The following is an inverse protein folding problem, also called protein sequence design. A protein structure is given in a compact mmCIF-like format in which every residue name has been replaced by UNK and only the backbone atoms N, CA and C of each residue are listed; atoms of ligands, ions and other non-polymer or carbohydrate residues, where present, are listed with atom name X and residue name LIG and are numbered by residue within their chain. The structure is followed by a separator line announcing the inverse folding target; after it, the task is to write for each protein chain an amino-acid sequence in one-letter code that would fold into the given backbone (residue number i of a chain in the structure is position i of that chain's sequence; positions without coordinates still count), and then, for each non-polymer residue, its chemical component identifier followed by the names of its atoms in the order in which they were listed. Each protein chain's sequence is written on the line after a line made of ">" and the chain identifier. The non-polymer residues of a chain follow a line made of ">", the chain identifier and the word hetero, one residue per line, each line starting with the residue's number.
data_IF_499416042161
#
_entry.id   IF_499416042161
#
_cell.length_a   1.000
_cell.length_b   1.000
_cell.length_c   1.000
_cell.angle_alpha   90.00
_cell.angle_beta   90.00
_cell.angle_gamma   90.00
#
_symmetry.space_group_name_H-M   'P 1'
#
loop_
_entity.id
_entity.type
_entity.pdbx_description
1 polymer ?
#
# COMPACT_ATOMS: atom_id res chain seq x y z
N UNK A 1 -9.62 23.41 -8.26
CA UNK A 1 -10.05 23.01 -9.69
C UNK A 1 -11.23 23.85 -9.83
N UNK A 2 -11.35 24.47 -10.95
CA UNK A 2 -12.62 25.18 -11.52
C UNK A 2 -13.91 23.89 -12.40
N UNK A 3 -15.00 24.57 -12.07
CA UNK A 3 -16.26 23.48 -12.56
C UNK A 3 -15.37 23.25 -14.13
N UNK A 4 -14.82 23.87 -15.35
CA UNK A 4 -14.51 23.60 -16.58
C UNK A 4 -13.32 22.12 -16.44
N UNK A 5 -12.52 22.07 -15.67
CA UNK A 5 -11.67 20.54 -14.71
C UNK A 5 -12.18 19.82 -15.03
N UNK A 6 -13.48 19.52 -14.18
CA UNK A 6 -13.99 18.80 -13.53
C UNK A 6 -14.60 17.66 -14.70
N UNK A 7 -15.59 18.78 -15.85
CA UNK A 7 -15.60 18.71 -17.04
C UNK A 7 -14.72 17.48 -17.87
N UNK A 8 -13.64 18.12 -17.98
CA UNK A 8 -12.26 17.10 -18.37
C UNK A 8 -12.21 16.20 -17.98
N UNK A 9 -11.88 16.03 -16.62
CA UNK A 9 -11.24 14.84 -16.12
C UNK A 9 -12.28 13.74 -16.22
N UNK A 10 -14.23 13.77 -16.16
CA UNK A 10 -14.96 13.16 -16.65
C UNK A 10 -14.93 12.60 -17.33
N UNK A 11 -14.83 13.47 -18.81
CA UNK A 11 -14.35 13.09 -20.24
C UNK A 11 -13.21 12.18 -20.84
N UNK A 12 -12.05 12.13 -19.63
CA UNK A 12 -10.68 11.35 -19.53
C UNK A 12 -10.98 10.14 -19.49
N UNK A 13 -11.63 9.70 -18.11
CA UNK A 13 -12.04 8.65 -17.66
C UNK A 13 -12.82 7.85 -18.60
N UNK A 14 -13.81 8.23 -19.47
CA UNK A 14 -14.72 7.86 -20.37
C UNK A 14 -14.04 7.20 -21.35
N UNK A 15 -13.04 8.28 -22.04
CA UNK A 15 -12.28 8.35 -23.45
C UNK A 15 -11.72 6.99 -23.72
N UNK A 16 -10.41 6.37 -22.29
CA UNK A 16 -9.82 5.54 -21.92
C UNK A 16 -11.02 4.13 -22.11
N UNK A 17 -11.96 4.01 -21.75
CA UNK A 17 -12.26 2.66 -21.94
C UNK A 17 -13.65 2.35 -22.27
N UNK A 18 -14.72 3.64 -23.44
CA UNK A 18 -15.44 3.40 -24.35
C UNK A 18 -15.74 4.70 -25.27
N UNK A 19 -16.18 4.12 -26.27
CA UNK A 19 -16.82 4.91 -27.54
C UNK A 19 -17.96 5.66 -26.83
N UNK A 20 -17.67 7.11 -26.86
CA UNK A 20 -18.84 8.19 -26.83
C UNK A 20 -20.16 7.88 -27.42
N UNK A 21 -21.18 7.70 -27.04
CA UNK A 21 -22.51 7.98 -27.18
C UNK A 21 -23.00 9.00 -26.58
N UNK A 22 -23.94 9.61 -27.85
CA UNK A 22 -24.41 10.90 -27.50
C UNK A 22 -25.38 11.33 -26.39
N UNK A 23 -26.30 10.61 -25.70
CA UNK A 23 -27.23 10.86 -24.88
C UNK A 23 -27.05 9.89 -23.66
N UNK A 24 -26.27 10.99 -22.73
CA UNK A 24 -26.16 10.67 -21.23
C UNK A 24 -27.10 11.44 -20.64
N UNK A 25 -28.18 10.94 -20.11
CA UNK A 25 -29.23 11.52 -19.13
C UNK A 25 -29.25 10.59 -17.89
N UNK A 26 -28.75 10.56 -17.11
CA UNK A 26 -28.47 9.66 -15.68
C UNK A 26 -27.39 8.67 -15.81
N UNK A 27 -27.14 8.39 -14.75
CA UNK A 27 -25.83 6.86 -14.51
C UNK A 27 -25.89 7.05 -12.61
N UNK A 28 -26.41 5.70 -12.78
CA UNK A 28 -25.77 5.43 -11.36
C UNK A 28 -24.29 4.43 -10.67
N UNK A 29 -23.81 5.37 -9.64
CA UNK A 29 -22.35 4.41 -9.46
C UNK A 29 -22.88 3.76 -7.63
N UNK A 30 -22.26 2.73 -8.19
CA UNK A 30 -22.34 2.26 -6.30
C UNK A 30 -21.31 2.46 -6.48
N UNK A 31 -20.97 2.40 -5.23
CA UNK A 31 -19.39 2.73 -4.69
C UNK A 31 -19.25 2.08 -3.46
N UNK A 32 -18.20 1.15 -3.54
CA UNK A 32 -17.96 -0.02 -2.28
C UNK A 32 -16.39 0.61 -1.98
N UNK A 33 -16.68 0.96 -0.68
CA UNK A 33 -15.18 1.46 0.14
C UNK A 33 -14.61 2.89 -0.69
N UNK A 34 -14.99 3.83 -0.17
CA UNK A 34 -14.09 5.05 -0.32
C UNK A 34 -13.00 4.64 0.79
N UNK A 35 -12.23 4.81 0.43
CA UNK A 35 -10.33 4.27 1.08
C UNK A 35 -10.40 6.05 1.41
N UNK A 36 -9.71 6.77 2.37
CA UNK A 36 -9.51 7.83 2.54
C UNK A 36 -8.51 9.00 2.00
N UNK A 37 -7.76 8.03 1.19
CA UNK A 37 -6.07 8.21 0.57
C UNK A 37 -6.10 8.63 -1.05
N UNK A 38 -6.83 9.22 -1.83
CA UNK A 38 -6.19 9.93 -2.73
C UNK A 38 -6.38 11.45 -3.04
N UNK A 39 -5.44 12.08 -2.18
CA UNK A 39 -4.91 13.83 -2.39
C UNK A 39 -4.59 13.84 -3.94
N UNK A 40 -5.37 14.38 -5.18
CA UNK A 40 -5.09 14.88 -6.23
C UNK A 40 -4.50 16.52 -6.34
N UNK A 41 -3.13 16.41 -6.47
CA UNK A 41 -3.28 17.76 -6.62
C UNK A 41 -3.72 18.39 -7.64
N UNK A 42 -4.23 20.17 -7.44
CA UNK A 42 -4.88 20.97 -8.65
C UNK A 42 -3.66 21.39 -9.53
N UNK A 43 -4.10 22.05 -10.35
CA UNK A 43 -3.06 23.41 -10.97
C UNK A 43 -2.66 24.47 -10.05
N UNK A 44 -2.87 24.95 -9.64
CA UNK A 44 -2.62 25.99 -8.82
C UNK A 44 -1.67 25.50 -7.19
N UNK A 45 -1.80 23.97 -7.03
CA UNK A 45 -0.66 23.69 -6.02
C UNK A 45 -1.24 22.83 -4.73
N UNK A 46 -2.49 23.33 -4.79
CA UNK A 46 -3.45 23.02 -3.47
C UNK A 46 -3.53 21.63 -3.72
N UNK A 47 -3.78 20.74 -2.42
CA UNK A 47 -4.86 20.03 -2.05
C UNK A 47 -6.39 20.03 -2.48
N UNK A 48 -7.08 19.10 -2.64
CA UNK A 48 -8.47 19.28 -2.74
C UNK A 48 -9.05 17.90 -2.12
N UNK A 49 -9.72 18.82 -0.86
CA UNK A 49 -9.82 17.76 0.17
C UNK A 49 -11.20 16.59 -0.12
N UNK A 50 -11.33 16.53 -1.25
CA UNK A 50 -12.96 15.44 -1.64
C UNK A 50 -13.03 13.88 -0.63
N UNK A 51 -11.70 13.39 -0.84
CA UNK A 51 -11.51 12.24 -0.12
C UNK A 51 -11.96 12.56 1.53
N UNK A 52 -11.55 13.58 1.79
CA UNK A 52 -11.29 13.95 3.48
C UNK A 52 -13.13 14.48 3.80
N UNK A 53 -13.82 15.25 3.02
CA UNK A 53 -15.10 15.72 2.74
C UNK A 53 -16.18 14.30 2.72
N UNK A 54 -15.89 13.57 1.94
CA UNK A 54 -16.40 12.21 1.37
C UNK A 54 -16.16 11.40 2.70
N UNK A 55 -15.31 11.20 2.83
CA UNK A 55 -14.70 10.75 4.44
C UNK A 55 -15.62 11.06 5.68
N UNK A 56 -15.31 12.74 5.89
CA UNK A 56 -16.38 12.52 6.81
C UNK A 56 -17.94 12.47 7.10
N UNK A 57 -18.26 12.40 5.28
CA UNK A 57 -19.95 12.71 5.58
C UNK A 57 -20.29 11.10 5.69
N UNK A 58 -18.99 10.38 5.13
CA UNK A 58 -19.53 8.61 5.42
C UNK A 58 -19.28 8.52 6.95
N UNK A 59 -18.39 9.03 7.64
CA UNK A 59 -18.75 8.79 8.85
C UNK A 59 -19.33 9.59 9.90
N UNK A 60 -20.20 10.80 9.26
CA UNK A 60 -21.74 11.29 9.50
C UNK A 60 -23.06 10.16 9.62
N UNK A 61 -22.53 9.66 8.31
CA UNK A 61 -23.65 8.82 7.87
C UNK A 61 -23.56 7.79 8.08
N UNK A 62 -22.88 6.90 8.31
CA UNK A 62 -22.33 5.76 8.94
C UNK A 62 -23.52 5.44 10.21
N UNK A 63 -23.50 5.48 11.24
CA UNK A 63 -24.59 5.04 11.80
C UNK A 63 -26.00 4.42 11.20
N UNK A 64 -26.21 5.64 10.28
CA UNK A 64 -27.65 5.49 9.97
C UNK A 64 -27.49 4.75 8.76
N UNK A 65 -26.61 4.88 7.44
CA UNK A 65 -26.30 4.43 6.38
C UNK A 65 -26.15 2.87 6.56
N UNK A 66 -26.47 2.04 5.69
CA UNK A 66 -26.18 0.50 5.22
C UNK A 66 -24.16 0.81 4.52
N UNK A 67 -23.76 -0.34 4.24
CA UNK A 67 -22.43 -0.68 3.67
C UNK A 67 -22.19 -0.11 2.92
N UNK A 68 -22.96 0.61 1.63
CA UNK A 68 -23.24 1.08 0.04
C UNK A 68 -23.91 1.55 0.51
N UNK A 69 -23.47 3.37 -0.73
CA UNK A 69 -24.02 4.32 -1.15
C UNK A 69 -23.64 4.46 -2.56
N UNK A 70 -24.73 4.72 -3.33
CA UNK A 70 -24.16 5.07 -4.75
C UNK A 70 -25.02 7.13 -4.68
N UNK A 71 -24.60 7.59 -5.71
CA UNK A 71 -24.39 8.88 -5.93
C UNK A 71 -25.36 9.22 -7.59
N UNK A 72 -25.54 10.39 -7.60
CA UNK A 72 -26.47 10.85 -8.92
C UNK A 72 -26.10 11.88 -9.31
N UNK A 73 -25.77 12.47 -10.13
CA UNK A 73 -24.67 14.04 -10.65
C UNK A 73 -25.69 14.59 -11.77
N UNK A 74 -26.42 16.00 -11.09
CA UNK A 74 -27.11 16.70 -12.76
C UNK A 74 -26.41 18.00 -12.72
N UNK A 75 -25.61 17.47 -13.99
CA UNK A 75 -24.38 18.34 -14.60
C UNK A 75 -25.46 19.78 -15.00
N UNK A 76 -26.88 19.68 -15.18
CA UNK A 76 -27.72 21.34 -16.26
C UNK A 76 -28.11 22.15 -14.67
N UNK A 77 -28.11 21.50 -13.44
CA UNK A 77 -28.43 21.92 -12.28
C UNK A 77 -27.50 22.37 -10.79
N UNK A 78 -26.23 21.71 -11.22
CA UNK A 78 -25.12 21.66 -10.10
C UNK A 78 -25.82 21.08 -9.20
N UNK A 79 -26.42 20.04 -9.17
CA UNK A 79 -27.12 18.82 -7.68
C UNK A 79 -25.90 18.00 -8.11
N UNK A 80 -25.86 17.28 -6.66
CA UNK A 80 -25.28 16.69 -6.41
C UNK A 80 -26.52 15.45 -5.14
N UNK A 81 -26.60 14.26 -5.57
CA UNK A 81 -27.56 13.63 -4.87
C UNK A 81 -26.60 11.90 -3.97
N UNK A 82 -27.14 12.21 -2.50
CA UNK A 82 -26.37 10.01 -2.46
C UNK A 82 -27.93 9.70 -2.05
N UNK A 83 -27.51 8.02 -2.68
CA UNK A 83 -28.83 7.49 -2.20
C UNK A 83 -28.07 6.20 -1.20
N UNK A 84 -28.65 5.69 -0.42
CA UNK A 84 -28.16 4.62 0.70
C UNK A 84 -29.18 4.00 1.02
N UNK A 85 -29.07 2.37 1.79
CA UNK A 85 -29.74 2.01 1.95
C UNK A 85 -29.89 1.88 3.70
N UNK A 86 -30.92 2.44 4.04
CA UNK A 86 -31.02 2.46 5.78
C UNK A 86 -30.78 0.95 6.50
N UNK A 87 -29.76 1.12 7.74
CA UNK A 87 -30.10 -0.47 8.03
C UNK A 87 -31.27 -0.59 8.81
N UNK A 88 -32.27 0.20 9.12
CA UNK A 88 -33.91 0.29 9.71
C UNK A 88 -34.85 1.55 9.09
N UNK A 89 -35.89 0.57 8.92
CA UNK A 89 -37.05 2.07 8.65
C UNK A 89 -37.29 2.97 9.93
N UNK A 90 -37.80 4.34 9.28
CA UNK A 90 -37.07 5.63 10.40
C UNK A 90 -37.96 6.46 9.62
N UNK A 91 -38.43 7.84 10.25
CA UNK A 91 -39.06 8.41 9.59
C UNK A 91 -38.31 9.20 9.05
N UNK A 92 -38.22 10.57 8.07
CA UNK A 92 -38.01 11.35 7.85
C UNK A 92 -37.68 12.78 8.39
N UNK A 93 -38.90 12.79 9.62
CA UNK A 93 -37.95 13.87 10.63
C UNK A 93 -37.20 13.13 11.46
N UNK A 94 -36.44 11.83 11.99
CA UNK A 94 -35.92 11.62 12.79
C UNK A 94 -34.30 11.54 11.40
N UNK A 95 -34.84 11.29 10.52
CA UNK A 95 -33.45 11.08 9.91
C UNK A 95 -33.13 12.52 9.01
N UNK A 96 -33.86 13.68 8.78
CA UNK A 96 -33.31 15.21 9.33
C UNK A 96 -32.63 15.39 10.41
N UNK A 97 -33.11 15.12 11.52
CA UNK A 97 -32.25 15.05 13.08
C UNK A 97 -31.40 14.39 12.94
N UNK A 98 -30.95 13.47 12.69
CA UNK A 98 -29.55 12.55 12.57
C UNK A 98 -28.54 12.97 11.49
N UNK A 99 -29.10 14.02 10.33
CA UNK A 99 -28.42 14.56 9.13
C UNK A 99 -28.71 16.09 9.04
N UNK A 100 -28.36 16.97 9.66
CA UNK A 100 -28.46 18.35 10.09
C UNK A 100 -27.73 19.03 9.14
N UNK A 101 -26.32 18.30 8.10
CA UNK A 101 -25.98 18.94 6.90
C UNK A 101 -25.91 18.72 6.10
N UNK A 102 -27.56 18.18 5.71
CA UNK A 102 -27.67 17.42 4.44
C UNK A 102 -28.72 17.43 4.07
N UNK A 103 -29.85 17.94 2.95
CA UNK A 103 -31.13 18.21 3.30
C UNK A 103 -31.74 16.84 2.90
N UNK A 104 -32.43 15.84 3.02
CA UNK A 104 -33.33 14.91 2.57
C UNK A 104 -34.35 15.20 1.75
N UNK A 105 -34.24 14.44 0.38
CA UNK A 105 -34.93 14.92 -0.81
C UNK A 105 -35.85 13.69 -0.73
N UNK A 106 -35.61 12.24 -0.90
CA UNK A 106 -36.73 11.25 -0.56
C UNK A 106 -36.42 10.36 0.32
N UNK A 107 -37.18 9.45 0.77
CA UNK A 107 -37.36 8.34 1.58
C UNK A 107 -38.56 7.11 1.44
N UNK A 108 -37.66 6.08 0.67
CA UNK A 108 -38.11 4.80 -0.01
C UNK A 108 -38.71 3.55 1.03
N UNK A 109 -39.03 3.60 1.49
CA UNK A 109 -39.58 2.50 2.53
C UNK A 109 -40.92 1.59 2.34
N UNK A 110 -40.77 0.08 1.50
CA UNK A 110 -41.09 -1.32 1.33
C UNK A 110 -40.95 -1.87 2.02
N UNK A 111 -41.19 -3.28 1.46
CA UNK A 111 -41.10 -4.36 1.92
C UNK A 111 -39.79 -5.08 0.92
N UNK A 112 -39.66 -4.36 -0.16
CA UNK A 112 -38.72 -4.42 -0.80
C UNK A 112 -37.12 -3.38 -1.03
N UNK A 113 -37.27 -2.43 -0.48
CA UNK A 113 -36.66 -1.24 -0.52
C UNK A 113 -36.71 -0.65 0.84
N UNK A 114 -35.44 0.36 1.24
CA UNK A 114 -34.95 1.06 2.42
C UNK A 114 -34.12 1.95 1.96
N UNK A 115 -34.29 2.74 0.79
CA UNK A 115 -33.28 3.31 0.24
C UNK A 115 -33.67 4.95 1.00
N UNK A 116 -32.91 5.86 1.62
CA UNK A 116 -33.01 7.30 1.70
C UNK A 116 -32.34 8.44 0.35
N UNK A 117 -33.06 9.14 0.03
CA UNK A 117 -31.64 9.93 -1.09
C UNK A 117 -31.41 11.10 -0.41
N UNK A 118 -30.15 11.96 -0.25
CA UNK A 118 -30.06 12.73 0.22
C UNK A 118 -29.43 13.93 -0.61
N UNK A 119 -29.19 15.53 -0.48
CA UNK A 119 -29.15 16.32 -1.63
C UNK A 119 -27.66 16.86 -0.75
N UNK A 120 -26.82 16.57 -1.46
CA UNK A 120 -25.15 17.71 -0.47
C UNK A 120 -24.30 18.60 -1.40
N UNK A 121 -25.49 19.20 -2.07
CA UNK A 121 -25.04 20.22 -2.82
C UNK A 121 -24.50 21.54 -1.99
N UNK A 122 -25.36 21.56 -0.79
CA UNK A 122 -25.33 22.48 0.33
C UNK A 122 -23.96 22.27 1.17
N UNK A 123 -23.73 20.80 1.35
CA UNK A 123 -22.29 20.30 2.13
C UNK A 123 -20.64 21.39 1.85
N UNK A 124 -20.58 21.94 0.63
CA UNK A 124 -19.38 22.61 0.42
C UNK A 124 -19.78 23.77 1.25
N UNK A 125 -21.10 24.65 1.17
CA UNK A 125 -20.90 25.70 2.00
C UNK A 125 -21.24 25.98 3.28
N UNK A 126 -21.51 24.58 4.10
CA UNK A 126 -21.86 24.20 5.45
C UNK A 126 -20.61 23.89 5.90
N UNK A 127 -19.37 23.86 5.20
CA UNK A 127 -18.00 23.05 5.38
C UNK A 127 -17.16 24.06 6.37
N UNK A 128 -17.46 24.95 6.33
CA UNK A 128 -16.38 26.15 7.33
C UNK A 128 -17.08 25.84 8.68
N UNK A 129 -18.59 25.41 8.89
CA UNK A 129 -19.16 25.36 10.16
C UNK A 129 -19.08 24.10 10.43
N UNK A 130 -19.11 23.00 9.49
CA UNK A 130 -18.63 21.92 10.14
C UNK A 130 -17.00 21.50 10.56
N UNK A 131 -16.55 22.42 10.08
CA UNK A 131 -14.50 22.32 10.18
C UNK A 131 -14.33 23.09 12.03
N UNK A 132 -15.44 23.76 11.75
CA UNK A 132 -15.54 24.84 13.09
C UNK A 132 -16.06 23.92 14.53
N UNK A 133 -16.99 22.95 14.26
CA UNK A 133 -17.65 21.98 14.97
C UNK A 133 -15.99 21.13 15.26
N UNK A 134 -15.47 20.77 14.77
CA UNK A 134 -14.18 19.99 14.90
C UNK A 134 -13.20 20.61 16.08
N UNK A 135 -12.85 21.86 15.61
CA UNK A 135 -12.13 22.45 16.24
C UNK A 135 -12.52 23.01 17.52
N UNK A 136 -13.63 23.16 18.00
CA UNK A 136 -13.77 23.88 19.11
C UNK A 136 -14.96 22.92 19.95
N UNK A 137 -15.31 21.40 19.73
CA UNK A 137 -15.64 20.59 21.09
C UNK A 137 -15.69 19.22 20.03
N UNK A 138 -14.64 18.27 20.55
CA UNK A 138 -14.57 16.80 20.70
C UNK A 138 -15.82 16.44 20.50
N UNK A 139 -16.27 15.72 19.61
CA UNK A 139 -17.81 14.96 19.40
C UNK A 139 -18.29 13.97 21.01
N UNK A 140 -18.13 14.04 21.81
CA UNK A 140 -18.50 13.71 23.24
C UNK A 140 -19.61 14.50 23.38
N UNK A 141 -20.90 13.77 24.00
CA UNK A 141 -21.99 14.38 24.22
C UNK A 141 -23.19 14.54 23.30
N UNK A 142 -22.40 13.58 21.88
CA UNK A 142 -23.79 13.36 21.33
C UNK A 142 -24.47 12.00 21.98
N UNK A 143 -25.34 12.56 23.13
CA UNK A 143 -26.48 11.64 23.34
C UNK A 143 -26.78 10.69 23.34
N UNK A 144 -26.10 8.97 22.40
CA UNK A 144 -26.54 8.10 21.55
C UNK A 144 -26.75 6.96 22.50
N UNK A 145 -27.50 7.22 23.60
CA UNK A 145 -28.20 5.88 24.66
C UNK A 145 -29.38 6.20 23.99
N UNK A 146 -30.23 6.53 22.86
CA UNK A 146 -31.25 6.51 22.72
C UNK A 146 -31.61 5.50 20.89
N UNK A 147 -30.28 5.10 21.05
CA UNK A 147 -29.97 3.80 20.08
C UNK A 147 -30.10 2.90 20.54
N UNK A 148 -29.79 2.30 21.59
CA UNK A 148 -29.44 1.17 22.33
C UNK A 148 -31.10 0.82 22.78
N UNK A 149 -31.93 1.25 22.83
CA UNK A 149 -32.98 0.27 23.47
C UNK A 149 -33.87 0.18 22.52
N UNK A 150 -33.30 -0.49 21.08
CA UNK A 150 -34.15 -1.23 19.95
C UNK A 150 -33.54 -2.25 20.10
N UNK A 151 -32.29 -2.37 20.93
CA UNK A 151 -31.55 -3.84 20.17
C UNK A 151 -32.64 -4.92 21.20
N UNK A 152 -33.17 -4.39 21.99
CA UNK A 152 -33.83 -5.62 23.16
C UNK A 152 -35.46 -5.79 22.71
N UNK A 153 -35.59 -5.73 21.64
CA UNK A 153 -36.99 -6.39 21.00
C UNK A 153 -36.87 -6.99 19.97
N UNK A 154 -35.76 -8.00 19.68
CA UNK A 154 -36.42 -9.31 18.29
C UNK A 154 -35.23 -9.78 19.11
N UNK A 155 -35.17 -11.01 20.23
CA UNK A 155 -34.95 -12.18 20.64
C UNK A 155 -36.19 -13.41 20.15
N UNK A 156 -36.33 -14.10 18.94
CA UNK A 156 -36.65 -15.32 19.21
C UNK A 156 -36.83 -15.88 17.58
N UNK A 157 -35.62 -16.21 17.16
CA UNK A 157 -36.69 -17.41 16.38
C UNK A 157 -35.14 -17.92 15.75
N UNK A 158 -34.75 -19.42 15.41
CA UNK A 158 -33.83 -19.91 14.75
C UNK A 158 -33.93 -20.44 13.42
N UNK A 159 -32.87 -20.46 12.93
CA UNK A 159 -32.53 -21.36 11.88
C UNK A 159 -30.85 -21.09 11.46
N UNK A 160 -30.22 -22.31 11.46
CA UNK A 160 -28.89 -22.49 10.76
C UNK A 160 -28.98 -22.07 9.39
N UNK A 161 -27.97 -21.26 8.85
CA UNK A 161 -27.17 -21.68 7.66
C UNK A 161 -25.76 -21.17 7.56
N UNK A 162 -24.90 -22.08 7.61
CA UNK A 162 -23.58 -22.12 6.90
C UNK A 162 -23.80 -21.23 5.74
N UNK A 163 -23.21 -20.02 5.82
CA UNK A 163 -22.28 -19.61 4.45
C UNK A 163 -21.12 -18.43 5.45
N UNK A 164 -20.08 -18.99 5.05
CA UNK A 164 -18.92 -18.28 5.30
C UNK A 164 -18.28 -17.06 4.40
N UNK A 165 -18.90 -15.94 5.21
CA UNK A 165 -18.55 -14.50 4.54
C UNK A 165 -16.70 -14.28 4.55
N UNK A 166 -16.37 -15.00 3.35
CA UNK A 166 -15.00 -14.50 2.84
C UNK A 166 -14.90 -13.39 3.64
N UNK A 167 -14.34 -12.42 4.05
CA UNK A 167 -13.56 -11.44 3.81
C UNK A 167 -12.16 -11.71 3.45
N UNK A 168 -12.61 -10.96 2.01
CA UNK A 168 -11.34 -11.39 0.71
C UNK A 168 -10.24 -10.41 1.31
N UNK A 169 -9.38 -11.08 2.36
CA UNK A 169 -7.74 -10.39 1.98
C UNK A 169 -7.48 -10.12 0.84
N UNK A 170 -7.18 -8.85 0.67
CA UNK A 170 -6.11 -8.32 -0.45
C UNK A 170 -5.17 -8.55 -0.22
N UNK A 171 -4.33 -9.64 -0.08
CA UNK A 171 -2.87 -9.99 0.00
C UNK A 171 -1.92 -9.66 -1.07
N UNK A 172 -1.58 -9.27 -0.95
CA UNK A 172 -0.08 -8.95 -2.31
C UNK A 172 0.77 -10.36 -2.01
N UNK A 173 -0.48 -11.42 -2.77
CA UNK A 173 1.02 -12.98 -3.31
C UNK A 173 1.35 -12.61 -4.34
N UNK A 174 2.61 -12.61 -4.89
CA UNK A 174 2.94 -12.63 -5.59
C UNK A 174 4.01 -13.77 -5.98
N UNK A 175 3.54 -14.36 -7.02
CA UNK A 175 4.47 -15.33 -7.99
C UNK A 175 5.88 -15.13 -8.29
N UNK A 176 6.48 -15.40 -7.97
CA UNK A 176 8.13 -15.24 -8.59
C UNK A 176 8.13 -15.55 -9.60
N UNK A 177 9.25 -14.64 -10.32
CA UNK A 177 9.51 -15.54 -11.87
C UNK A 177 10.63 -16.33 -11.76
N UNK A 178 10.78 -17.41 -11.65
CA UNK A 178 11.55 -18.92 -11.13
C UNK A 178 12.50 -19.24 -12.70
N UNK A 179 12.24 -18.71 -13.86
CA UNK A 179 12.84 -18.47 -15.00
C UNK A 179 14.05 -17.61 -15.10
N UNK A 180 14.33 -17.17 -14.48
CA UNK A 180 16.22 -16.25 -14.58
C UNK A 180 16.90 -16.81 -13.41
N UNK A 181 18.24 -16.93 -13.44
CA UNK A 181 19.24 -17.52 -12.89
C UNK A 181 19.12 -16.56 -11.47
N UNK A 182 18.21 -17.06 -10.56
CA UNK A 182 18.38 -15.95 -9.53
C UNK A 182 19.72 -15.97 -8.27
N UNK A 183 20.37 -16.77 -8.56
CA UNK A 183 22.03 -16.15 -7.44
C UNK A 183 22.32 -15.58 -8.67
N UNK A 184 22.88 -15.77 -10.01
CA UNK A 184 23.35 -14.76 -10.98
C UNK A 184 22.88 -13.32 -10.57
N UNK A 185 21.72 -13.48 -10.90
CA UNK A 185 20.94 -11.96 -10.32
C UNK A 185 21.56 -11.54 -8.86
N UNK A 186 21.24 -12.33 -7.64
CA UNK A 186 22.12 -11.71 -6.47
C UNK A 186 23.42 -11.69 -6.78
N UNK A 187 24.23 -12.19 -7.41
CA UNK A 187 25.75 -11.89 -7.45
C UNK A 187 25.76 -10.66 -8.11
N UNK A 188 24.86 -10.04 -9.26
CA UNK A 188 24.82 -8.96 -10.48
C UNK A 188 24.39 -7.47 -9.57
N UNK A 189 23.61 -7.70 -8.36
CA UNK A 189 23.17 -6.60 -8.11
C UNK A 189 24.62 -5.95 -7.24
N UNK A 190 24.35 -4.10 -7.53
CA UNK A 190 25.43 -3.62 -7.36
C UNK A 190 25.60 -3.77 -5.61
N UNK A 191 26.88 -3.57 -4.93
CA UNK A 191 27.28 -3.50 -3.36
C UNK A 191 26.27 -4.37 -2.89
N UNK A 192 26.05 -4.00 -1.69
CA UNK A 192 25.38 -5.04 -0.58
C UNK A 192 26.53 -6.28 -0.46
N UNK A 193 27.73 -6.37 0.19
CA UNK A 193 28.54 -7.52 -0.32
C UNK A 193 28.92 -8.16 1.09
N UNK A 194 28.31 -7.39 2.20
CA UNK A 194 27.84 -8.20 3.43
C UNK A 194 26.27 -8.66 3.01
N UNK A 195 25.97 -8.21 3.09
CA UNK A 195 24.23 -8.63 2.98
C UNK A 195 24.36 -10.16 1.89
N UNK A 196 24.84 -10.08 0.48
CA UNK A 196 25.08 -10.95 -0.25
C UNK A 196 25.94 -12.20 0.50
N UNK A 197 27.34 -11.69 0.80
CA UNK A 197 27.62 -13.23 1.42
C UNK A 197 26.73 -13.90 2.61
N UNK A 198 25.90 -12.93 3.55
CA UNK A 198 25.29 -13.78 4.48
C UNK A 198 24.28 -14.59 4.27
N UNK A 199 23.50 -14.10 2.96
CA UNK A 199 22.29 -14.79 2.55
C UNK A 199 23.04 -16.17 1.42
N UNK A 200 24.33 -15.81 1.25
CA UNK A 200 24.55 -17.14 0.18
C UNK A 200 25.01 -18.07 1.24
N UNK A 201 25.67 -17.81 2.50
CA UNK A 201 26.03 -18.44 3.85
C UNK A 201 24.77 -19.32 3.73
N UNK A 202 23.45 -18.62 4.53
CA UNK A 202 22.04 -19.43 4.61
C UNK A 202 21.60 -20.22 3.49
N UNK A 203 21.84 -19.84 1.98
CA UNK A 203 21.53 -20.47 0.91
C UNK A 203 22.64 -22.29 1.01
N UNK A 204 23.70 -21.82 1.09
CA UNK A 204 24.46 -23.04 1.44
C UNK A 204 24.41 -24.29 2.32
N UNK A 205 23.57 -23.52 4.08
CA UNK A 205 23.70 -24.11 4.34
C UNK A 205 21.96 -24.82 4.37
N UNK A 206 21.12 -24.31 3.61
CA UNK A 206 20.11 -24.77 3.25
C UNK A 206 19.91 -25.82 2.30
N UNK A 207 20.88 -25.63 0.97
CA UNK A 207 20.94 -26.68 0.20
C UNK A 207 21.79 -27.68 0.87
N UNK A 208 22.59 -28.23 1.46
CA UNK A 208 23.14 -29.30 2.43
C UNK A 208 21.81 -29.86 3.20
N UNK A 209 21.49 -29.06 4.06
CA UNK A 209 19.98 -29.68 4.92
C UNK A 209 19.43 -30.66 3.95
N UNK A 210 18.74 -29.93 2.92
CA UNK A 210 17.93 -30.47 1.81
C UNK A 210 18.09 -31.55 1.34
N UNK A 211 19.91 -31.59 0.83
CA UNK A 211 20.41 -33.34 0.35
C UNK A 211 20.33 -34.08 1.69
N UNK A 212 20.90 -33.82 2.77
CA UNK A 212 21.01 -34.97 4.06
C UNK A 212 19.42 -35.40 4.28
N UNK A 213 18.30 -34.56 4.22
CA UNK A 213 16.48 -35.01 4.28
C UNK A 213 16.51 -36.02 2.68
N UNK A 214 17.02 -35.17 1.64
CA UNK A 214 16.74 -36.26 0.51
C UNK A 214 17.49 -37.65 0.46
N UNK A 215 18.57 -37.68 1.17
CA UNK A 215 19.08 -39.00 1.69
C UNK A 215 18.68 -39.64 2.93
N UNK A 216 17.73 -39.05 3.44
CA UNK A 216 17.35 -39.80 4.68
C UNK A 216 17.90 -39.65 5.97
N UNK A 217 18.95 -38.73 5.55
CA UNK A 217 19.85 -38.37 7.02
C UNK A 217 19.40 -36.89 7.87
N UNK A 218 20.18 -37.75 8.87
CA UNK A 218 19.50 -36.50 10.45
C UNK A 218 20.21 -35.18 9.88
N UNK A 219 19.13 -33.79 10.01
CA UNK A 219 19.68 -32.46 8.89
C UNK A 219 19.76 -32.22 11.13
N UNK A 220 20.69 -31.03 11.37
CA UNK A 220 21.18 -30.19 12.68
C UNK A 220 19.86 -29.48 13.35
N UNK A 221 18.95 -30.00 14.15
CA UNK A 221 17.68 -29.51 14.68
C UNK A 221 18.44 -27.81 14.85
N UNK A 222 16.74 -27.28 15.16
CA UNK A 222 17.27 -25.69 15.47
C UNK A 222 17.45 -24.65 14.81
N UNK A 223 18.37 -25.23 13.22
CA UNK A 223 18.64 -23.59 12.54
C UNK A 223 17.20 -23.42 11.67
N UNK A 224 16.76 -22.27 12.82
CA UNK A 224 15.75 -21.44 12.08
C UNK A 224 16.27 -20.56 11.03
N UNK A 225 15.52 -20.60 9.78
CA UNK A 225 15.31 -20.38 8.49
C UNK A 225 14.58 -18.37 8.51
N UNK A 226 13.61 -18.36 9.48
CA UNK A 226 13.59 -16.87 9.83
C UNK A 226 14.83 -15.79 9.58
N UNK A 227 14.15 -15.05 9.13
CA UNK A 227 15.77 -13.87 8.94
C UNK A 227 14.94 -12.13 9.71
N UNK A 228 15.58 -11.69 9.92
CA UNK A 228 15.50 -10.17 10.00
C UNK A 228 16.46 -9.55 8.70
N UNK A 229 15.43 -8.56 8.36
CA UNK A 229 16.33 -7.32 7.13
C UNK A 229 16.50 -5.81 7.49
N UNK A 230 17.84 -5.73 8.23
CA UNK A 230 17.86 -4.04 8.62
C UNK A 230 18.62 -3.73 7.86
N UNK A 231 18.10 -1.98 7.79
CA UNK A 231 18.61 -0.98 6.61
C UNK A 231 17.99 0.14 6.50
N UNK A 232 18.54 1.33 5.63
CA UNK A 232 17.44 2.19 5.49
C UNK A 232 16.87 2.40 3.86
N UNK A 233 15.98 3.32 3.66
CA UNK A 233 14.84 3.22 2.61
C UNK A 233 15.75 2.56 1.40
N UNK A 234 15.30 1.98 0.47
CA UNK A 234 16.02 1.85 -0.92
C UNK A 234 17.38 1.09 -1.24
N UNK A 235 17.61 0.33 -0.09
CA UNK A 235 19.08 -0.45 0.25
C UNK A 235 18.60 -1.82 -0.16
N UNK A 236 17.82 -2.19 -1.02
CA UNK A 236 17.31 -3.18 -1.62
C UNK A 236 17.34 -4.51 -0.88
N UNK A 237 16.32 -4.03 0.53
CA UNK A 237 15.55 -5.44 1.12
C UNK A 237 14.67 -6.38 0.45
N UNK A 238 13.99 -5.53 -0.26
CA UNK A 238 12.81 -6.23 -0.95
C UNK A 238 13.18 -7.23 -2.00
N UNK A 239 13.97 -6.28 -3.08
CA UNK A 239 14.82 -6.94 -4.21
C UNK A 239 15.44 -8.44 -3.96
N UNK A 240 16.44 -8.45 -2.52
CA UNK A 240 17.02 -9.52 -1.79
C UNK A 240 15.89 -10.52 -1.67
N UNK A 241 15.13 -9.87 -1.10
CA UNK A 241 13.85 -11.16 -0.45
C UNK A 241 13.64 -12.31 -1.68
N UNK A 242 12.86 -11.32 -2.25
CA UNK A 242 12.50 -12.15 -3.73
C UNK A 242 13.01 -12.94 -4.19
N UNK A 243 14.50 -12.38 -4.66
CA UNK A 243 15.61 -13.47 -5.34
C UNK A 243 15.82 -14.51 -4.00
N UNK A 244 16.26 -14.38 -2.75
CA UNK A 244 16.68 -15.22 -2.15
C UNK A 244 15.29 -16.39 -2.38
N UNK A 245 13.78 -16.14 -2.08
CA UNK A 245 12.67 -17.03 -1.74
C UNK A 245 13.03 -17.42 -3.67
N UNK A 246 13.23 -16.74 -4.33
CA UNK A 246 13.59 -17.44 -5.72
C UNK A 246 14.64 -18.80 -6.17
N UNK A 247 15.47 -18.19 -5.11
CA UNK A 247 16.83 -19.35 -5.25
C UNK A 247 16.63 -20.93 -4.25
N UNK A 248 15.92 -20.50 -3.52
CA UNK A 248 14.90 -21.42 -2.34
C UNK A 248 14.17 -22.22 -3.16
N UNK A 249 13.36 -21.70 -3.57
CA UNK A 249 12.41 -22.62 -4.97
C UNK A 249 12.97 -23.71 -5.97
N UNK A 250 14.09 -22.57 -6.68
CA UNK A 250 14.77 -23.47 -7.98
C UNK A 250 15.77 -24.67 -7.36
N UNK A 251 15.74 -24.38 -5.76
CA UNK A 251 16.61 -25.39 -5.72
C UNK A 251 15.99 -27.06 -4.71
N UNK A 252 14.46 -26.48 -4.74
CA UNK A 252 13.56 -27.13 -4.16
C UNK A 252 13.33 -27.53 -2.43
N UNK A 253 13.90 -26.06 -1.82
CA UNK A 253 14.17 -26.08 -0.70
C UNK A 253 12.78 -25.50 0.02
N UNK A 254 12.10 -24.42 -0.17
CA UNK A 254 10.80 -24.28 -0.30
C UNK A 254 9.93 -25.18 -1.16
N UNK A 255 8.58 -25.53 -1.44
CA UNK A 255 7.71 -25.86 -2.74
C UNK A 255 7.02 -24.93 -3.21
N UNK A 256 6.99 -23.78 -3.06
CA UNK A 256 5.87 -23.36 -3.88
C UNK A 256 6.57 -21.44 -4.19
N UNK A 257 6.77 -20.81 -5.26
CA UNK A 257 7.48 -20.04 -5.66
C UNK A 257 6.48 -18.70 -5.20
N UNK A 258 5.84 -18.80 -4.12
CA UNK A 258 4.76 -17.79 -3.65
C UNK A 258 5.79 -17.13 -2.39
N UNK A 259 5.83 -15.37 -2.79
CA UNK A 259 5.99 -13.98 -1.65
C UNK A 259 5.11 -13.70 -1.40
N UNK A 260 4.97 -13.43 0.07
CA UNK A 260 3.56 -12.72 0.29
C UNK A 260 4.23 -11.86 0.96
N UNK A 261 4.11 -10.62 0.58
CA UNK A 261 4.57 -8.77 0.91
C UNK A 261 3.34 -8.21 1.56
N UNK A 262 3.64 -7.82 2.81
CA UNK A 262 2.79 -7.69 4.02
C UNK A 262 3.09 -6.18 4.75
N UNK A 263 2.13 -5.44 5.40
CA UNK A 263 2.58 -4.54 6.23
C UNK A 263 1.71 -4.84 7.39
N UNK A 264 1.46 -3.92 8.35
CA UNK A 264 0.86 -3.40 9.50
C UNK A 264 -0.86 -3.39 9.05
N UNK A 265 -0.65 -3.20 7.95
CA UNK A 265 -2.46 -2.93 7.71
C UNK A 265 -2.68 -4.09 6.99
N UNK A 266 -2.22 -5.25 6.45
CA UNK A 266 -2.18 -6.64 6.47
C UNK A 266 -2.38 -7.66 7.67
N UNK A 267 -1.81 -7.63 8.39
CA UNK A 267 -1.84 -8.45 9.51
C UNK A 267 -2.67 -7.94 10.86
N UNK A 268 -2.97 -6.35 10.91
CA UNK A 268 -3.77 -6.01 11.91
C UNK A 268 -5.32 -5.58 11.61
N UNK A 269 -6.39 -5.95 12.52
CA UNK A 269 -7.47 -5.59 12.02
C UNK A 269 -8.20 -4.68 12.52
N UNK A 270 -9.33 -4.13 12.15
CA UNK A 270 -9.75 -2.92 12.39
C UNK A 270 -10.84 -3.02 13.34
N UNK A 271 -11.19 -4.00 13.75
CA UNK A 271 -11.94 -4.20 15.00
C UNK A 271 -11.17 -5.15 16.03
N UNK A 272 -11.58 -5.11 17.36
CA UNK A 272 -11.21 -6.26 18.70
C UNK A 272 -11.41 -7.42 18.69
N UNK A 273 -10.40 -8.07 18.25
CA UNK A 273 -10.87 -9.78 18.15
C UNK A 273 -10.10 -10.47 16.53
N UNK A 274 -10.09 -9.39 15.66
CA UNK A 274 -10.38 -9.69 14.36
C UNK A 274 -8.78 -9.79 13.87
N UNK A 275 -7.83 -9.47 14.71
CA UNK A 275 -5.99 -9.28 14.19
C UNK A 275 -5.03 -10.92 14.15
N UNK A 276 -5.92 -11.96 15.55
CA UNK A 276 -5.48 -12.84 15.26
C UNK A 276 -5.85 -13.65 14.03
N UNK A 277 -6.98 -13.31 13.67
CA UNK A 277 -7.83 -14.49 12.64
C UNK A 277 -7.16 -14.31 10.84
N UNK A 278 -6.52 -12.93 11.15
CA UNK A 278 -6.28 -12.15 9.80
C UNK A 278 -5.17 -12.42 9.95
N UNK A 279 -4.11 -12.78 11.08
CA UNK A 279 -2.57 -12.96 10.98
C UNK A 279 -2.62 -14.45 10.43
N UNK A 280 -3.45 -15.20 11.16
CA UNK A 280 -3.13 -16.75 10.92
C UNK A 280 -3.75 -16.87 10.00
N UNK A 281 -4.43 -16.09 8.94
CA UNK A 281 -4.91 -16.46 7.16
C UNK A 281 -3.68 -15.92 6.29
N UNK A 282 -2.91 -14.57 6.91
CA UNK A 282 -1.81 -14.20 5.99
C UNK A 282 -0.42 -15.19 6.42
N UNK A 283 -0.30 -15.85 7.48
CA UNK A 283 0.81 -17.10 7.38
C UNK A 283 0.09 -18.59 6.76
N UNK A 284 -1.06 -18.31 6.94
CA UNK A 284 -1.58 -19.87 5.93
C UNK A 284 -1.37 -19.75 5.03
N UNK A 285 -1.40 -18.65 4.12
CA UNK A 285 -1.22 -18.10 2.62
C UNK A 285 -0.12 -18.16 2.26
N UNK A 286 0.92 -17.86 3.46
CA UNK A 286 2.37 -17.82 3.02
C UNK A 286 3.04 -19.27 2.89
N UNK A 287 2.27 -20.09 3.70
CA UNK A 287 2.70 -21.77 3.60
C UNK A 287 3.41 -22.35 2.54
N UNK A 288 4.65 -22.75 2.39
CA UNK A 288 5.36 -23.50 1.00
C UNK A 288 5.99 -22.62 0.32
N UNK A 289 6.03 -20.96 1.00
CA UNK A 289 6.65 -20.31 0.33
C UNK A 289 7.51 -19.10 1.74
N UNK A 290 7.53 -17.68 1.07
CA UNK A 290 8.05 -16.59 2.12
C UNK A 290 6.80 -15.82 2.75
N UNK A 291 6.97 -15.44 3.78
CA UNK A 291 6.33 -14.29 4.65
C UNK A 291 7.32 -12.98 4.70
N UNK A 292 7.01 -12.17 3.78
CA UNK A 292 7.35 -10.79 3.67
C UNK A 292 6.71 -9.70 5.11
N UNK A 293 7.44 -9.24 5.89
CA UNK A 293 6.78 -8.31 6.48
C UNK A 293 7.50 -6.63 6.77
N UNK A 294 7.41 -5.80 5.99
CA UNK A 294 7.66 -4.66 5.63
C UNK A 294 7.60 -3.88 6.84
N UNK A 295 8.63 -2.84 7.31
CA UNK A 295 8.24 -1.66 8.73
C UNK A 295 7.44 -2.87 9.91
N UNK A 296 8.23 -3.92 10.26
CA UNK A 296 7.69 -4.62 10.88
C UNK A 296 7.92 -4.45 12.47
N UNK A 297 8.70 -3.77 12.65
CA UNK A 297 8.19 -2.84 14.31
C UNK A 297 7.25 -1.61 14.36
N UNK A 298 6.37 -1.49 13.25
CA UNK A 298 4.89 -0.91 13.12
C UNK A 298 3.88 -2.12 13.87
N UNK A 299 4.35 -3.02 14.42
CA UNK A 299 3.08 -4.34 14.90
C UNK A 299 3.33 -3.24 16.25
N UNK A 300 4.27 -3.36 16.67
CA UNK A 300 4.53 -2.78 18.24
C UNK A 300 4.43 -1.07 18.42
N UNK A 301 3.16 -0.65 19.06
CA UNK A 301 3.56 0.80 19.71
C UNK A 301 3.69 0.16 21.28
N UNK A 302 4.85 1.11 21.73
CA UNK A 302 4.80 1.33 23.24
C UNK A 302 3.29 1.92 24.17
N UNK A 303 3.37 2.77 23.75
CA UNK A 303 1.94 4.03 24.03
C UNK A 303 0.70 4.01 23.77
N UNK A 304 -0.25 2.57 23.36
CA UNK A 304 -1.22 2.53 22.81
C UNK A 304 -2.14 1.84 23.49
N UNK A 305 -2.15 1.57 24.46
CA UNK A 305 -3.02 0.25 25.20
C UNK A 305 -4.33 -0.24 24.69
N UNK A 306 -4.02 0.18 23.40
CA UNK A 306 -5.70 -0.10 22.31
C UNK A 306 -4.89 -0.53 21.22
N UNK A 307 -3.72 -0.59 21.22
CA UNK A 307 -2.78 -1.31 19.85
C UNK A 307 -2.89 -3.01 20.00
N UNK A 308 -3.23 -3.79 18.82
CA UNK A 308 -3.99 -5.12 18.55
C UNK A 308 -2.85 -4.99 17.99
N UNK A 309 -1.77 -4.97 17.51
CA UNK A 309 -0.16 -5.52 17.10
C UNK A 309 -0.11 -6.72 17.67
N UNK A 310 0.06 -6.75 18.97
CA UNK A 310 0.42 -7.44 20.03
C UNK A 310 -0.04 -8.94 19.46
N UNK A 311 -0.91 -9.02 19.20
CA UNK A 311 -1.89 -10.08 18.62
C UNK A 311 -1.19 -10.80 17.51
N UNK A 312 -1.23 -9.84 16.46
CA UNK A 312 -0.13 -10.31 15.35
C UNK A 312 1.24 -10.81 15.65
N UNK A 313 1.81 -10.28 16.65
CA UNK A 313 3.20 -10.50 16.85
C UNK A 313 2.99 -12.15 17.51
N UNK A 314 2.27 -12.37 18.47
CA UNK A 314 2.02 -13.75 18.86
C UNK A 314 1.31 -14.90 18.03
N UNK A 315 0.80 -14.40 17.25
CA UNK A 315 0.59 -15.44 15.88
C UNK A 315 1.37 -15.85 14.85
N UNK A 316 2.04 -14.59 14.65
CA UNK A 316 3.66 -14.93 14.20
C UNK A 316 4.49 -15.99 14.81
N UNK A 317 4.72 -15.60 15.88
CA UNK A 317 5.48 -16.64 16.84
C UNK A 317 5.11 -18.15 16.96
N UNK A 318 3.78 -18.13 17.10
CA UNK A 318 2.77 -19.58 17.09
C UNK A 318 3.12 -20.06 15.45
N UNK A 319 2.97 -19.48 14.39
CA UNK A 319 3.43 -19.35 13.57
C UNK A 319 4.42 -20.16 12.60
N UNK A 320 5.52 -19.49 13.11
CA UNK A 320 7.02 -20.13 13.15
C UNK A 320 7.14 -21.08 14.03
N UNK A 321 6.60 -21.24 14.95
CA UNK A 321 7.05 -22.85 15.66
C UNK A 321 6.15 -23.82 15.11
N UNK A 322 5.04 -24.15 14.87
CA UNK A 322 4.13 -24.88 13.96
C UNK A 322 4.54 -24.86 13.06
N UNK A 323 5.28 -24.24 11.81
CA UNK A 323 5.08 -24.08 10.90
C UNK A 323 7.15 -24.28 10.21
N UNK A 324 7.53 -24.32 11.28
CA UNK A 324 9.34 -24.44 10.87
C UNK A 324 9.57 -25.01 9.98
N UNK A 325 8.85 -25.76 9.07
CA UNK A 325 9.18 -26.76 8.06
C UNK A 325 8.98 -25.93 6.38
N UNK A 326 7.78 -25.60 6.31
CA UNK A 326 7.20 -25.33 5.62
C UNK A 326 7.14 -23.27 5.06
N UNK A 327 7.49 -22.66 6.43
CA UNK A 327 7.16 -21.37 6.58
C UNK A 327 8.68 -20.42 6.87
N UNK A 328 9.04 -19.63 5.48
CA UNK A 328 9.87 -18.65 6.03
C UNK A 328 9.35 -17.46 6.36
N UNK A 329 9.89 -16.92 7.44
CA UNK A 329 9.46 -15.31 7.41
C UNK A 329 10.79 -14.26 7.49
N UNK A 330 10.57 -12.99 6.66
CA UNK A 330 11.40 -12.18 6.67
C UNK A 330 10.92 -10.64 7.40
N UNK A 331 11.18 -10.64 8.48
CA UNK A 331 10.89 -8.94 8.68
C UNK A 331 12.05 -8.09 8.34
N UNK A 332 11.45 -6.82 7.83
CA UNK A 332 12.14 -5.67 7.36
C UNK A 332 11.96 -4.41 8.06
N UNK A 333 12.87 -3.38 7.95
CA UNK A 333 12.63 -2.45 8.60
C UNK A 333 14.25 -1.81 8.84
N UNK A 334 14.02 -0.54 9.58
CA UNK A 334 15.25 0.63 10.15
C UNK A 334 16.35 -0.06 11.34
N UNK A 335 17.06 0.07 11.12
CA UNK A 335 18.11 -1.03 12.24
C UNK A 335 17.46 -0.66 13.29
N UNK A 336 17.53 0.71 13.67
CA UNK A 336 17.33 1.14 15.23
C UNK A 336 15.92 0.78 15.90
N UNK A 337 14.89 1.14 15.14
CA UNK A 337 13.61 0.64 15.23
C UNK A 337 13.39 -0.90 15.52
N UNK A 338 14.40 -1.86 14.40
CA UNK A 338 13.80 -2.88 14.41
C UNK A 338 14.31 -3.61 15.56
N UNK A 339 15.91 -3.65 15.72
CA UNK A 339 16.43 -3.59 17.33
C UNK A 339 15.49 -3.00 18.30
N UNK A 340 14.83 -2.23 18.59
CA UNK A 340 14.15 -2.21 20.20
C UNK A 340 12.98 -3.12 19.67
N UNK A 341 12.35 -2.80 18.68
CA UNK A 341 11.07 -3.92 18.00
C UNK A 341 11.55 -5.37 18.80
N UNK A 342 12.57 -5.84 18.66
CA UNK A 342 12.96 -7.08 18.47
C UNK A 342 13.43 -7.41 20.37
N UNK A 343 14.18 -6.13 21.01
CA UNK A 343 14.30 -6.37 22.20
C UNK A 343 12.91 -6.62 23.29
N UNK A 344 11.85 -5.52 22.70
CA UNK A 344 10.67 -5.65 23.47
C UNK A 344 9.75 -7.26 23.03
N UNK A 345 10.29 -7.77 21.97
CA UNK A 345 9.88 -9.21 21.72
C UNK A 345 10.66 -9.66 21.93
N UNK A 346 11.35 -10.96 22.89
CA UNK A 346 11.72 -11.54 23.27
C UNK A 346 11.69 -13.49 22.67
N UNK A 347 10.29 -13.35 22.91
CA UNK A 347 9.77 -14.29 21.97
C UNK A 347 10.02 -14.14 20.46
N UNK A 348 9.97 -13.19 19.70
CA UNK A 348 10.41 -13.21 17.96
C UNK A 348 12.10 -13.08 18.03
N UNK A 349 12.42 -12.21 18.95
CA UNK A 349 13.67 -12.69 19.01
C UNK A 349 14.67 -13.95 18.35
N UNK A 350 14.16 -14.90 19.89
CA UNK A 350 14.87 -15.99 19.97
C UNK A 350 14.49 -16.72 18.69
N UNK A 351 13.26 -16.78 18.18
CA UNK A 351 13.00 -17.27 16.94
C UNK A 351 13.80 -16.71 15.56
N UNK A 352 14.36 -15.97 15.68
CA UNK A 352 14.66 -15.08 14.49
C UNK A 352 15.92 -14.64 14.93
N UNK A 353 17.07 -15.81 14.47
CA UNK A 353 18.56 -15.77 15.10
C UNK A 353 19.14 -14.62 14.03
N UNK A 354 19.09 -14.72 13.04
CA UNK A 354 19.66 -14.31 11.93
C UNK A 354 18.76 -12.86 11.41
N UNK A 355 20.06 -12.08 10.98
CA UNK A 355 20.60 -10.46 11.28
C UNK A 355 21.32 -9.94 9.57
N UNK A 356 19.90 -9.58 8.75
CA UNK A 356 21.39 -9.50 7.31
C UNK A 356 20.89 -8.34 7.56
N UNK A 357 22.40 -7.15 7.10
CA UNK A 357 22.39 -6.11 7.72
C UNK A 357 22.67 -5.38 6.38
N UNK A 358 21.50 -4.30 5.48
CA UNK A 358 22.00 -3.75 4.11
C UNK A 358 22.80 -2.34 4.63
N UNK A 359 23.41 -2.58 4.16
CA UNK A 359 24.71 -0.96 4.44
C UNK A 359 24.06 -0.22 3.45
N UNK A 360 24.18 1.38 3.67
CA UNK A 360 23.73 2.16 2.43
C UNK A 360 24.42 2.04 1.19
N UNK A 361 24.21 2.83 0.04
CA UNK A 361 25.05 2.75 -1.08
C UNK A 361 26.47 3.37 -1.00
N UNK A 362 27.66 3.81 -1.40
CA UNK A 362 28.41 4.47 -1.81
C UNK A 362 27.92 5.13 -2.76
N UNK A 363 28.85 6.48 -3.15
CA UNK A 363 28.67 7.44 -4.86
C UNK A 363 29.05 6.85 -5.58
N UNK A 364 29.88 5.80 -5.59
CA UNK A 364 30.01 4.74 -7.11
C UNK A 364 29.29 3.99 -7.13
N UNK A 365 28.50 3.25 -6.49
CA UNK A 365 27.60 2.37 -6.29
C UNK A 365 26.41 2.82 -6.90
N UNK A 366 25.94 4.00 -6.17
CA UNK A 366 24.39 4.80 -6.78
C UNK A 366 24.30 5.67 -7.88
N UNK A 367 25.97 5.70 -8.35
CA UNK A 367 26.05 6.22 -10.05
C UNK A 367 25.72 4.76 -10.27
N UNK A 368 26.42 3.89 -10.37
CA UNK A 368 26.33 2.77 -11.06
C UNK A 368 24.61 1.87 -10.73
N UNK A 369 23.82 1.95 -9.90
CA UNK A 369 22.25 1.59 -9.80
C UNK A 369 21.64 2.39 -10.69
N UNK A 370 21.95 4.00 -11.40
CA UNK A 370 21.62 4.35 -11.91
C UNK A 370 21.21 3.96 -13.48
N UNK A 371 22.83 4.23 -13.50
CA UNK A 371 23.13 3.87 -15.21
C UNK A 371 22.62 2.38 -15.28
N UNK A 372 22.79 1.50 -14.60
CA UNK A 372 21.93 -0.13 -14.58
C UNK A 372 20.54 0.21 -15.06
N UNK A 373 20.05 1.21 -13.88
CA UNK A 373 18.45 1.48 -14.45
C UNK A 373 17.98 1.97 -15.98
N UNK A 374 19.09 2.95 -16.12
CA UNK A 374 18.62 3.52 -17.66
C UNK A 374 19.00 2.11 -18.54
N UNK A 375 20.09 1.86 -18.55
CA UNK A 375 20.70 0.67 -19.49
C UNK A 375 19.56 -0.71 -20.23
N UNK A 376 18.89 -0.66 -18.41
CA UNK A 376 18.32 -1.99 -18.24
C UNK A 376 17.23 -2.30 -19.20
N UNK A 377 15.80 -0.69 -19.26
CA UNK A 377 14.94 -0.57 -19.59
C UNK A 377 15.09 -1.08 -20.99
N UNK A 378 16.03 -0.37 -21.64
CA UNK A 378 16.57 -0.02 -23.15
C UNK A 378 15.35 0.84 -24.03
N UNK A 379 15.07 1.80 -23.00
CA UNK A 379 14.03 3.02 -23.52
C UNK A 379 14.44 3.70 -24.13
N UNK A 380 15.63 4.35 -23.28
CA UNK A 380 16.65 5.56 -23.57
C UNK A 380 18.18 5.60 -23.27
N UNK A 381 18.87 6.32 -23.78
CA UNK A 381 20.31 6.18 -23.58
C UNK A 381 21.18 7.47 -23.42
N UNK A 382 21.77 7.36 -22.75
CA UNK A 382 22.32 9.03 -22.56
C UNK A 382 23.68 9.32 -23.48
N UNK A 383 23.29 10.96 -23.90
CA UNK A 383 23.89 11.67 -24.60
C UNK A 383 25.63 11.97 -24.76
N UNK A 384 25.66 11.40 -22.94
CA UNK A 384 27.07 12.12 -22.51
C UNK A 384 27.11 11.15 -21.37
N UNK A 385 28.02 9.80 -21.61
CA UNK A 385 27.80 9.05 -19.99
C UNK A 385 28.62 9.53 -19.44
N UNK A 386 29.74 10.70 -19.54
CA UNK A 386 31.07 10.62 -19.16
C UNK A 386 30.26 11.99 -18.29
N UNK A 387 29.72 12.94 -18.69
CA UNK A 387 29.14 14.20 -18.12
C UNK A 387 28.06 13.77 -16.95
N UNK A 388 27.25 12.66 -17.50
CA UNK A 388 25.97 12.04 -16.81
C UNK A 388 27.19 11.65 -15.25
N UNK A 389 28.05 10.43 -15.20
CA UNK A 389 28.84 10.34 -13.64
C UNK A 389 29.38 10.94 -13.01
N UNK A 390 30.17 12.24 -13.82
CA UNK A 390 30.49 13.39 -12.93
C UNK A 390 29.70 14.26 -12.90
N UNK A 391 28.40 14.66 -13.17
CA UNK A 391 27.41 15.30 -12.86
C UNK A 391 26.77 14.63 -11.22
N UNK A 392 26.58 13.36 -11.43
CA UNK A 392 25.46 12.61 -10.18
C UNK A 392 26.57 12.46 -9.24
N UNK A 393 27.68 11.80 -9.37
CA UNK A 393 28.82 12.13 -8.27
C UNK A 393 28.96 13.00 -7.47
N UNK A 394 29.48 14.18 -8.05
CA UNK A 394 29.31 15.94 -7.41
C UNK A 394 28.00 16.39 -6.61
N UNK A 395 27.01 16.01 -7.49
CA UNK A 395 25.47 16.29 -6.47
C UNK A 395 25.42 15.27 -5.57
N UNK A 396 25.53 14.01 -5.62
CA UNK A 396 25.65 13.32 -4.24
C UNK A 396 26.58 13.49 -3.21
N UNK A 397 28.16 13.74 -3.68
CA UNK A 397 29.26 14.44 -2.45
C UNK A 397 28.50 15.63 -2.11
N UNK A 398 27.89 16.81 -2.77
CA UNK A 398 27.67 18.19 -2.12
C UNK A 398 26.05 18.05 -1.44
N UNK A 399 25.16 17.04 -1.26
CA UNK A 399 24.13 16.86 -1.24
C UNK A 399 23.99 15.95 -0.25
N UNK A 400 24.60 15.09 -0.44
CA UNK A 400 23.93 13.83 0.50
C UNK A 400 22.71 13.03 0.63
N UNK A 401 21.97 13.08 -0.60
CA UNK A 401 20.28 12.16 -0.55
C UNK A 401 20.20 11.05 -0.19
N UNK A 402 19.21 11.21 1.16
CA UNK A 402 18.79 9.81 1.44
C UNK A 402 17.71 9.03 0.88
N UNK A 403 17.63 8.06 1.12
CA UNK A 403 17.19 6.96 0.05
C UNK A 403 17.37 6.22 -0.92
N UNK A 404 18.88 6.03 -0.97
CA UNK A 404 19.66 5.20 -1.48
C UNK A 404 19.15 5.08 -3.41
N UNK A 405 18.78 3.61 -3.37
CA UNK A 405 18.08 3.08 -5.33
C UNK A 405 16.76 3.78 -5.39
N UNK A 406 16.01 4.17 -4.40
CA UNK A 406 14.65 5.12 -4.16
C UNK A 406 15.15 6.32 -4.99
N UNK A 407 16.10 6.96 -3.94
CA UNK A 407 16.59 8.29 -4.80
C UNK A 407 16.83 8.35 -6.54
N UNK A 408 17.80 7.31 -6.24
CA UNK A 408 18.58 6.92 -7.81
C UNK A 408 17.03 6.94 -8.91
N UNK A 409 16.43 6.11 -8.56
CA UNK A 409 15.00 6.09 -9.45
C UNK A 409 14.44 6.89 -9.43
N UNK A 410 14.19 8.04 -8.80
CA UNK A 410 13.24 9.11 -8.52
C UNK A 410 14.50 10.19 -9.41
N UNK A 411 15.68 10.15 -9.19
CA UNK A 411 16.75 11.04 -10.32
C UNK A 411 16.10 10.16 -11.57
N UNK A 412 15.81 8.96 -12.23
CA UNK A 412 15.95 8.38 -12.97
C UNK A 412 14.49 8.95 -14.15
N UNK A 413 13.48 8.81 -12.84
CA UNK A 413 12.26 9.44 -13.69
C UNK A 413 11.56 10.65 -14.03
N UNK A 414 12.70 11.45 -12.72
CA UNK A 414 12.96 12.87 -13.33
C UNK A 414 13.62 13.37 -14.79
N UNK A 415 14.59 12.49 -15.32
CA UNK A 415 15.21 12.53 -16.38
C UNK A 415 14.13 12.15 -17.84
N UNK A 416 13.23 10.79 -17.66
CA UNK A 416 12.55 10.47 -18.11
C UNK A 416 11.57 12.30 -18.59
N UNK A 417 10.81 12.16 -17.51
CA UNK A 417 10.20 13.48 -17.38
C UNK A 417 10.68 14.76 -18.01
N UNK A 418 11.92 14.74 -17.56
CA UNK A 418 12.82 15.97 -18.16
C UNK A 418 12.58 16.15 -19.89
N UNK A 419 13.62 15.06 -20.12
CA UNK A 419 12.98 14.48 -21.85
C UNK A 419 12.01 14.49 -22.70
N UNK A 420 11.06 14.06 -21.54
CA UNK A 420 9.52 14.33 -22.46
C UNK A 420 8.71 15.24 -22.91
N UNK A 421 9.48 16.11 -21.49
CA UNK A 421 9.04 17.90 -21.97
C UNK A 421 9.89 18.69 -23.07
N UNK A 422 11.17 18.48 -22.91
CA UNK A 422 12.07 18.77 -24.23
C UNK A 422 11.10 18.30 -25.47
N UNK A 423 11.08 16.91 -25.51
CA UNK A 423 10.75 16.49 -26.97
C UNK A 423 9.03 16.60 -27.26
N UNK A 424 8.20 17.11 -25.77
CA UNK A 424 6.67 16.64 -26.05
C UNK A 424 6.36 18.55 -27.18
N UNK A 425 7.44 19.59 -26.56
CA UNK A 425 7.53 21.15 -27.15
C UNK A 425 7.99 22.09 -27.86
N UNK A 426 9.12 20.77 -28.23
CA UNK A 426 9.99 21.28 -29.74
C UNK A 426 9.03 22.05 -30.47
N UNK A 427 9.64 22.63 -31.45
CA UNK A 427 9.07 23.50 -32.73
C UNK A 427 8.69 22.69 -33.62
N UNK A 428 9.94 21.10 -34.44
CA UNK A 428 10.06 20.54 -35.27
C UNK A 428 9.30 19.42 -34.59
N UNK A 429 9.30 18.32 -35.81
CA UNK A 429 9.11 16.94 -35.28
C UNK A 429 9.82 16.37 -34.26
N UNK A 430 9.67 15.78 -33.60
CA UNK A 430 10.49 14.87 -32.87
C UNK A 430 11.20 13.54 -33.79
N UNK A 431 12.69 13.76 -33.81
CA UNK A 431 13.13 12.77 -34.63
C UNK A 431 13.26 11.56 -33.51
N UNK A 432 13.71 10.47 -34.01
CA UNK A 432 14.09 9.15 -33.35
C UNK A 432 15.48 9.20 -32.08
N UNK A 433 16.08 9.80 -32.51
CA UNK A 433 17.25 10.40 -31.67
C UNK A 433 17.01 11.01 -30.44
N UNK A 434 15.64 12.45 -30.48
CA UNK A 434 14.93 13.03 -29.47
C UNK A 434 14.05 12.39 -28.57
N UNK A 435 13.43 11.70 -29.17
CA UNK A 435 12.86 10.30 -28.63
C UNK A 435 13.52 9.45 -27.63
N UNK A 436 15.45 9.19 -27.67
CA UNK A 436 15.60 7.71 -27.35
C UNK A 436 17.18 8.42 -26.44
N UNK A 437 17.49 9.80 -26.41
CA UNK A 437 18.67 10.76 -26.01
C UNK A 437 17.67 11.55 -25.07
N UNK A 438 18.53 10.59 -23.38
CA UNK A 438 18.50 11.91 -22.56
C UNK A 438 20.27 12.86 -22.82
N UNK A 439 19.44 13.90 -22.54
CA UNK A 439 21.04 15.01 -22.61
C UNK A 439 20.94 15.45 -21.15
N UNK A 440 22.68 16.34 -21.46
CA UNK A 440 22.70 16.62 -20.15
C UNK A 440 21.97 17.90 -19.58
N UNK A 441 21.34 18.52 -20.42
CA UNK A 441 20.05 19.79 -19.83
C UNK A 441 18.60 18.48 -19.18
N UNK A 442 18.72 17.56 -19.69
CA UNK A 442 17.69 17.22 -18.95
C UNK A 442 17.94 16.57 -17.82
N UNK A 443 19.62 15.84 -17.27
CA UNK A 443 19.86 15.58 -16.50
C UNK A 443 20.00 16.49 -15.13
N UNK A 444 20.47 17.61 -16.07
CA UNK A 444 20.74 19.08 -14.89
C UNK A 444 19.24 19.66 -14.26
N UNK A 445 18.22 19.53 -15.06
CA UNK A 445 16.54 19.54 -14.66
C UNK A 445 16.04 18.69 -13.80
N UNK A 446 16.39 17.58 -13.83
CA UNK A 446 16.48 16.28 -13.23
C UNK A 446 16.83 16.53 -11.29
N UNK A 447 18.12 16.96 -11.62
CA UNK A 447 18.59 16.99 -10.68
C UNK A 447 17.91 18.23 -9.58
N UNK A 448 17.87 19.29 -10.22
CA UNK A 448 17.23 20.53 -9.75
C UNK A 448 15.94 20.23 -8.84
N UNK A 449 14.98 19.00 -9.61
CA UNK A 449 13.75 18.82 -9.35
C UNK A 449 13.76 17.49 -8.19
N UNK A 450 14.65 16.85 -8.14
CA UNK A 450 14.63 15.85 -7.74
C UNK A 450 15.02 16.08 -5.78
N UNK A 451 14.14 15.49 -4.95
CA UNK A 451 14.46 16.24 -3.70
C UNK A 451 15.32 15.19 -3.05
N UNK A 452 16.41 15.55 -2.14
CA UNK A 452 17.29 14.79 -1.65
C UNK A 452 16.86 14.18 -0.65
N UNK A 453 15.80 14.13 0.46
CA UNK A 453 15.38 14.05 1.39
C UNK A 453 13.72 13.47 1.56
#
# INVERSE_FOLDING_TARGET
>A
MTFEELKEYGQLFYRSNYKLDSNLETKTFKIKNIKSNQHVQNDEGGFTDWTDNMVTLYNLLSPVIGDTFGYNFNFKKREMYLYFPLKQKTTAEKLNQALPLVDLISLEQDDSSNIATVDISKFNDRYEYAAGLYDNQPLADLDLSNLTDIKNKTTDSNSDNNEQSSDDLNLNIEKLDTSIDALKELENLTGLESAKKQITDMIAIAKVNNLREKHGLKVPAGISKHMVFVGDPGTGKTTVAKLFATILYQNGIIKDSKFVNTDRSDLVGHYTGTTADRTKKVIQSSLGGVLFIDEAYQLSHPDSPTDFGHEAIDQLIIGMENHRKDLIVILAGYTNEMEEFLNDNPGLRSRIPNRIFFADYSTDELVQILFKMITHDEIVKLSDEKYFQETIKNFIEKHQPTGNARWARNVYQAMLQAQARRVAFQKDEPSTEDLTNITNDDLDQALATTPTN
#
